data_IF_498714225671
#
_entry.id   IF_498714225671
#
_cell.length_a   1.000
_cell.length_b   1.000
_cell.length_c   1.000
_cell.angle_alpha   90.00
_cell.angle_beta   90.00
_cell.angle_gamma   90.00
#
_symmetry.space_group_name_H-M   'P 1'
#
loop_
_entity.id
_entity.type
_entity.pdbx_description
1 polymer ?
#
# COMPACT_ATOMS: atom_id res chain seq x y z
N UNK A 1 -9.84 21.35 -14.53
CA UNK A 1 -8.66 21.40 -13.90
C UNK A 1 -8.80 22.27 -12.66
N UNK A 2 -8.80 21.70 -11.56
CA UNK A 2 -9.45 21.68 -10.30
C UNK A 2 -8.27 22.88 -9.95
N UNK A 3 -8.12 23.87 -9.07
CA UNK A 3 -6.61 24.56 -8.59
C UNK A 3 -7.12 24.44 -7.59
N UNK A 4 -6.00 24.36 -6.60
CA UNK A 4 -5.56 24.54 -5.20
C UNK A 4 -5.90 25.68 -4.85
N UNK A 5 -6.15 25.78 -3.58
CA UNK A 5 -6.62 27.66 -3.08
C UNK A 5 -5.35 28.35 -3.62
N UNK A 6 -5.47 29.50 -4.23
CA UNK A 6 -4.43 30.56 -5.24
C UNK A 6 -4.19 30.45 -6.58
N UNK A 7 -5.52 28.98 -7.40
CA UNK A 7 -5.09 29.41 -8.65
C UNK A 7 -3.68 28.53 -9.27
N UNK A 8 -2.37 28.27 -8.28
CA UNK A 8 -1.39 27.65 -8.56
C UNK A 8 -1.81 26.01 -8.78
N UNK A 9 -0.68 25.69 -10.34
CA UNK A 9 -0.95 24.20 -10.29
C UNK A 9 0.20 23.50 -9.27
N UNK A 10 -0.23 22.12 -8.31
CA UNK A 10 0.51 21.52 -7.65
C UNK A 10 1.58 21.09 -8.70
N UNK A 11 3.21 21.12 -8.27
CA UNK A 11 3.95 20.26 -9.14
C UNK A 11 3.85 19.09 -8.88
N UNK A 12 3.97 18.41 -10.04
CA UNK A 12 4.13 16.76 -9.86
C UNK A 12 4.70 16.15 -8.58
N UNK A 13 6.28 16.61 -8.74
CA UNK A 13 6.62 16.28 -7.34
C UNK A 13 5.90 15.96 -5.82
N UNK A 14 5.31 17.49 -6.13
CA UNK A 14 4.27 17.36 -4.88
C UNK A 14 3.34 16.58 -4.41
N UNK A 15 2.58 16.65 -5.75
CA UNK A 15 1.65 15.43 -5.65
C UNK A 15 1.57 14.25 -5.27
N UNK A 16 2.96 13.77 -6.06
CA UNK A 16 3.57 12.14 -5.72
C UNK A 16 4.14 11.94 -4.01
N UNK A 17 4.50 12.94 -3.65
CA UNK A 17 4.84 12.94 -2.11
C UNK A 17 3.33 12.66 -1.17
N UNK A 18 2.80 13.67 -1.68
CA UNK A 18 1.42 13.79 -0.77
C UNK A 18 0.79 12.24 -1.35
N UNK A 19 0.15 12.00 -2.58
CA UNK A 19 -0.34 10.59 -2.81
C UNK A 19 0.27 9.60 -2.26
N UNK A 20 1.73 9.40 -2.17
CA UNK A 20 2.29 8.33 -1.20
C UNK A 20 1.82 8.53 0.21
N UNK A 21 2.42 9.05 0.47
CA UNK A 21 1.64 9.45 2.05
C UNK A 21 0.51 9.37 2.68
N UNK A 22 -0.24 9.36 1.44
CA UNK A 22 -2.17 9.35 1.61
C UNK A 22 -2.35 8.05 1.90
N UNK A 23 -1.47 6.94 0.40
CA UNK A 23 -2.25 6.08 0.44
C UNK A 23 -1.70 4.59 0.63
N UNK A 24 0.09 5.50 0.66
CA UNK A 24 1.01 4.03 0.94
C UNK A 24 1.39 5.21 2.84
N UNK A 25 1.01 5.13 3.25
CA UNK A 25 1.80 5.46 4.64
C UNK A 25 3.08 4.39 4.87
N UNK A 26 4.17 5.08 5.26
CA UNK A 26 5.65 4.37 5.11
C UNK A 26 5.20 2.85 6.35
N UNK A 27 4.39 3.07 6.95
CA UNK A 27 3.69 1.93 8.03
C UNK A 27 3.09 0.60 7.24
N UNK A 28 2.68 1.16 6.48
CA UNK A 28 1.98 0.08 5.29
C UNK A 28 2.95 -0.78 4.83
N UNK A 29 3.85 -0.51 3.73
CA UNK A 29 5.07 -1.08 3.60
C UNK A 29 5.90 -1.78 4.42
N UNK A 30 5.60 -1.43 5.50
CA UNK A 30 6.88 -1.94 6.87
C UNK A 30 6.05 -3.49 7.52
N UNK A 31 5.06 -2.94 7.61
CA UNK A 31 4.02 -3.92 8.35
C UNK A 31 3.67 -4.68 7.65
N UNK A 32 3.45 -4.73 6.32
CA UNK A 32 2.93 -6.00 5.35
C UNK A 32 4.35 -6.70 4.79
N UNK A 33 5.17 -5.97 4.84
CA UNK A 33 6.74 -7.03 5.24
C UNK A 33 6.91 -7.85 5.92
N UNK A 34 6.71 -7.23 7.34
CA UNK A 34 6.69 -8.01 8.27
C UNK A 34 5.66 -9.27 8.34
N UNK A 35 4.66 -9.29 8.14
CA UNK A 35 3.37 -10.21 8.20
C UNK A 35 3.30 -10.82 7.29
N UNK A 36 3.89 -10.23 6.21
CA UNK A 36 4.45 -10.87 5.08
C UNK A 36 5.27 -12.27 5.31
N UNK A 37 6.67 -11.37 5.62
CA UNK A 37 7.60 -12.66 6.34
C UNK A 37 6.92 -13.76 7.75
N UNK A 38 6.14 -13.21 8.32
CA UNK A 38 5.67 -14.19 9.32
C UNK A 38 4.37 -14.89 8.61
N UNK A 39 3.96 -15.01 7.31
CA UNK A 39 2.84 -16.09 6.91
C UNK A 39 4.05 -17.24 6.78
N UNK A 40 2.90 -17.88 7.32
CA UNK A 40 3.12 -19.59 6.92
C UNK A 40 1.94 -20.04 6.90
N UNK A 41 1.29 -21.15 6.22
CA UNK A 41 0.76 -21.99 5.71
C UNK A 41 0.08 -22.41 7.04
N UNK A 42 1.07 -22.63 8.15
CA UNK A 42 0.27 -23.50 9.41
C UNK A 42 -0.44 -24.60 9.08
N UNK A 43 -1.65 -24.56 9.74
CA UNK A 43 -2.97 -25.30 9.75
C UNK A 43 -3.86 -24.87 8.37
N UNK A 44 -3.66 -23.94 7.89
CA UNK A 44 -4.90 -23.92 6.50
C UNK A 44 -4.24 -24.90 5.67
N UNK A 45 -5.33 -24.92 4.54
CA UNK A 45 -5.03 -25.86 3.45
C UNK A 45 -4.44 -25.06 2.29
N UNK A 46 -3.83 -25.30 1.60
CA UNK A 46 -3.16 -24.44 0.15
C UNK A 46 -3.89 -23.45 -0.30
N UNK A 47 -5.27 -23.89 -0.39
CA UNK A 47 -6.08 -23.07 -1.35
C UNK A 47 -6.42 -21.80 -0.62
N UNK A 48 -6.73 -21.80 0.91
CA UNK A 48 -6.65 -20.77 1.90
C UNK A 48 -5.89 -19.49 1.75
N UNK A 49 -4.31 -20.67 2.05
CA UNK A 49 -3.40 -19.69 2.41
C UNK A 49 -3.26 -18.85 1.02
N UNK A 50 -3.00 -19.81 -0.63
CA UNK A 50 -3.11 -18.72 -1.75
C UNK A 50 -4.16 -17.32 -1.83
N UNK A 51 -5.36 -18.10 -1.12
CA UNK A 51 -6.17 -16.20 -1.17
C UNK A 51 -5.70 -15.42 -0.25
N UNK A 52 -5.19 -16.25 0.52
CA UNK A 52 -4.48 -14.83 2.01
C UNK A 52 -3.06 -14.41 1.19
N UNK A 53 -2.15 -15.21 0.73
CA UNK A 53 -1.06 -14.26 -0.52
C UNK A 53 -1.01 -13.62 -0.81
N UNK A 54 -2.52 -13.67 -1.68
CA UNK A 54 -2.62 -13.03 -2.80
C UNK A 54 -3.24 -11.87 -2.57
N UNK A 55 -3.84 -11.53 -1.47
CA UNK A 55 -4.04 -10.04 -0.86
C UNK A 55 -2.92 -9.55 0.10
N UNK A 56 -1.95 -9.93 0.13
CA UNK A 56 -0.61 -9.45 0.52
C UNK A 56 0.46 -8.53 -0.89
N UNK A 57 0.30 -9.55 -1.83
CA UNK A 57 1.24 -9.71 -3.00
C UNK A 57 0.89 -8.63 -3.82
N UNK A 58 -0.58 -8.19 -4.21
CA UNK A 58 -1.28 -7.34 -4.91
C UNK A 58 -1.79 -6.18 -4.65
N UNK A 59 -1.08 -5.20 -3.26
CA UNK A 59 -1.23 -4.30 -3.05
C UNK A 59 -0.45 -3.02 -3.21
#
# INVERSE_FOLDING_TARGET
MRLGPGGMAIPWEMFKREFLIKYFPVDVKNKNVVEFMELKQGNMTVADYAVKFETFVLV
#
